data_IF_141387926426
#
_entry.id   IF_141387926426
#
_cell.length_a   1.000
_cell.length_b   1.000
_cell.length_c   1.000
_cell.angle_alpha   90.00
_cell.angle_beta   90.00
_cell.angle_gamma   90.00
#
_symmetry.space_group_name_H-M   'P 1'
#
loop_
_entity.id
_entity.type
_entity.pdbx_description
1 polymer ?
#
# COMPACT_ATOMS: atom_id res chain seq x y z
N UNK A 1 -52.74 -4.06 17.74
CA UNK A 1 -53.00 -4.07 15.75
C UNK A 1 -52.15 -2.68 15.62
N UNK A 2 -50.98 -2.61 15.38
CA UNK A 2 -50.38 -1.73 14.35
C UNK A 2 -51.27 -1.17 13.44
N UNK A 3 -51.62 -0.03 13.66
CA UNK A 3 -52.03 0.66 11.82
C UNK A 3 -51.38 0.70 11.08
N UNK A 4 -52.33 0.35 9.97
CA UNK A 4 -51.80 0.07 8.77
C UNK A 4 -50.72 1.43 8.43
N UNK A 5 -51.53 3.04 8.64
CA UNK A 5 -51.18 4.12 8.34
C UNK A 5 -49.35 4.54 9.01
N UNK A 6 -49.38 4.29 10.46
CA UNK A 6 -48.02 4.25 11.07
C UNK A 6 -47.11 2.98 10.64
N UNK A 7 -47.41 1.73 9.73
CA UNK A 7 -46.45 0.78 9.23
C UNK A 7 -45.80 1.45 7.91
N UNK A 8 -47.11 2.53 7.13
CA UNK A 8 -46.39 3.11 5.88
C UNK A 8 -45.67 4.32 6.03
N UNK A 9 -45.88 5.12 7.25
CA UNK A 9 -44.68 6.13 7.54
C UNK A 9 -43.52 5.61 8.13
N UNK A 10 -43.57 4.66 8.70
CA UNK A 10 -42.49 3.54 9.29
C UNK A 10 -41.83 3.25 8.12
N UNK A 11 -42.37 3.21 6.79
CA UNK A 11 -41.48 1.96 6.17
C UNK A 11 -40.82 3.30 5.11
N UNK A 12 -41.53 4.91 4.90
CA UNK A 12 -41.32 5.53 4.52
C UNK A 12 -39.50 6.47 5.41
N UNK A 13 -39.72 5.85 6.43
CA UNK A 13 -38.50 7.00 6.98
C UNK A 13 -37.77 5.77 6.86
N UNK A 14 -37.82 4.91 6.82
CA UNK A 14 -36.72 3.46 6.45
C UNK A 14 -35.82 3.85 5.34
N UNK A 15 -37.04 3.72 4.32
CA UNK A 15 -36.59 4.45 2.96
C UNK A 15 -35.35 5.25 2.52
N UNK A 16 -35.98 6.86 3.25
CA UNK A 16 -35.67 8.13 3.34
C UNK A 16 -34.16 7.96 4.03
N UNK A 17 -34.01 7.40 5.40
CA UNK A 17 -32.56 7.10 5.53
C UNK A 17 -31.77 6.19 4.92
N UNK A 18 -32.09 4.96 4.17
CA UNK A 18 -31.03 3.96 3.53
C UNK A 18 -30.68 5.06 2.10
N UNK A 19 -32.04 5.97 1.53
CA UNK A 19 -31.34 7.10 0.34
C UNK A 19 -30.11 7.76 0.67
N UNK A 20 -30.98 8.27 1.99
CA UNK A 20 -29.77 9.20 1.92
C UNK A 20 -28.11 9.03 2.77
N UNK A 21 -28.22 7.69 3.24
CA UNK A 21 -27.11 6.85 3.42
C UNK A 21 -25.80 6.52 2.59
N UNK A 22 -26.95 6.01 1.07
CA UNK A 22 -26.38 5.52 0.00
C UNK A 22 -25.79 7.18 -1.27
N UNK A 23 -26.21 8.37 -0.75
CA UNK A 23 -26.17 9.28 -1.30
C UNK A 23 -24.41 9.74 -0.79
N UNK A 24 -24.63 9.56 0.45
CA UNK A 24 -23.24 9.52 2.00
C UNK A 24 -22.49 8.73 1.47
N UNK A 25 -22.91 7.96 0.72
CA UNK A 25 -21.86 6.24 0.55
C UNK A 25 -21.48 6.97 -1.10
N UNK A 26 -21.80 7.45 -1.65
CA UNK A 26 -21.51 7.87 -2.96
C UNK A 26 -21.08 9.34 -2.82
N UNK A 27 -21.00 9.97 -2.31
CA UNK A 27 -20.52 11.58 -1.64
C UNK A 27 -18.92 10.87 -1.37
N UNK A 28 -18.85 10.18 -0.65
CA UNK A 28 -17.44 9.74 -0.01
C UNK A 28 -16.52 8.88 -1.04
N UNK A 29 -17.44 7.54 -1.85
CA UNK A 29 -16.39 7.41 -3.09
C UNK A 29 -16.22 8.48 -4.33
N UNK A 30 -16.65 9.58 -4.48
CA UNK A 30 -16.46 10.47 -5.51
C UNK A 30 -15.20 11.10 -4.95
N UNK A 31 -15.37 11.33 -3.60
CA UNK A 31 -13.89 12.06 -3.15
C UNK A 31 -13.31 11.57 -3.17
N UNK A 32 -12.84 10.48 -2.25
CA UNK A 32 -11.91 9.63 -2.68
C UNK A 32 -11.47 9.39 -3.97
N UNK A 33 -12.36 9.44 -5.15
CA UNK A 33 -11.66 8.94 -6.39
C UNK A 33 -10.90 10.43 -6.53
N UNK A 34 -11.65 11.62 -6.21
CA UNK A 34 -10.70 12.49 -6.76
C UNK A 34 -9.62 12.96 -6.56
N UNK A 35 -9.71 13.05 -4.75
CA UNK A 35 -8.28 13.10 -3.89
C UNK A 35 -7.39 11.74 -4.71
N UNK A 36 -7.47 10.82 -5.18
CA UNK A 36 -6.50 10.16 -5.91
C UNK A 36 -5.80 10.08 -6.67
N UNK A 37 -6.98 10.66 -7.79
CA UNK A 37 -6.47 11.45 -8.92
C UNK A 37 -5.63 12.30 -9.34
N UNK A 38 -5.40 13.18 -8.09
CA UNK A 38 -4.07 14.31 -7.93
C UNK A 38 -3.09 13.37 -8.22
N UNK A 39 -2.52 11.87 -7.67
CA UNK A 39 -1.55 11.41 -8.07
C UNK A 39 -1.72 10.00 -9.24
N UNK A 40 -2.60 9.47 -9.29
CA UNK A 40 -2.79 8.18 -10.68
C UNK A 40 -4.29 8.20 -11.39
N UNK A 41 -4.02 8.05 -11.83
CA UNK A 41 -5.11 7.37 -12.78
C UNK A 41 -5.67 5.91 -12.67
N UNK A 42 -6.89 5.49 -12.90
CA UNK A 42 -7.34 4.45 -12.74
C UNK A 42 -6.99 3.36 -13.28
N UNK A 43 -6.15 3.23 -13.96
CA UNK A 43 -5.75 2.33 -15.14
C UNK A 43 -4.24 2.14 -14.80
N UNK A 44 -3.56 2.94 -13.72
CA UNK A 44 -2.35 2.55 -13.46
C UNK A 44 -2.15 1.97 -11.98
N UNK A 45 -0.96 0.93 -12.05
CA UNK A 45 -0.60 0.29 -11.14
C UNK A 45 -1.86 -0.78 -10.52
N UNK A 46 -1.72 -1.42 -9.58
CA UNK A 46 -2.59 -2.42 -9.26
C UNK A 46 -3.59 -1.67 -8.31
N UNK A 47 -5.19 -2.32 -7.71
CA UNK A 47 -5.55 -1.60 -6.86
C UNK A 47 -5.04 -1.16 -5.67
N UNK A 48 -4.68 -2.40 -4.87
CA UNK A 48 -3.52 -2.65 -3.59
C UNK A 48 -2.88 -1.18 -3.49
N UNK A 49 -2.29 -0.98 -4.91
CA UNK A 49 -1.03 -0.18 -4.60
C UNK A 49 -1.88 1.72 -4.82
N UNK A 50 -3.04 1.58 -5.19
CA UNK A 50 -3.68 2.62 -5.19
C UNK A 50 -4.69 2.88 -3.64
N UNK A 51 -4.58 2.01 -3.54
CA UNK A 51 -5.79 1.71 -1.60
C UNK A 51 -3.98 2.56 -0.88
N UNK A 52 -3.04 2.39 -1.12
CA UNK A 52 -1.87 2.56 -0.31
C UNK A 52 -2.01 4.07 -0.66
N UNK A 53 -2.08 4.77 -2.14
CA UNK A 53 -1.67 5.65 -1.95
C UNK A 53 -2.79 6.62 -1.49
N UNK A 54 -3.80 6.02 -1.53
CA UNK A 54 -4.60 7.19 -0.77
C UNK A 54 -4.98 6.67 0.93
N UNK A 55 -4.29 6.40 0.91
CA UNK A 55 -4.18 5.91 3.05
C UNK A 55 -3.46 7.08 3.10
N UNK A 56 -2.01 7.12 2.34
CA UNK A 56 -0.86 8.35 2.48
C UNK A 56 -1.82 9.67 2.20
N UNK A 57 -2.59 9.70 1.06
CA UNK A 57 -3.43 11.01 0.61
C UNK A 57 -4.33 11.72 2.05
N UNK A 58 -4.98 10.55 2.53
CA UNK A 58 -5.82 10.74 3.71
C UNK A 58 -4.99 11.42 4.87
N UNK A 59 -3.86 9.87 5.51
CA UNK A 59 -3.18 10.55 6.11
C UNK A 59 -2.18 12.25 5.86
N UNK A 60 -2.48 12.84 5.31
CA UNK A 60 -2.18 14.36 5.12
C UNK A 60 -0.76 14.33 4.24
N UNK A 61 -0.43 13.70 3.71
CA UNK A 61 0.93 13.67 3.06
C UNK A 61 0.37 14.13 1.52
N UNK A 62 1.40 15.34 1.17
CA UNK A 62 0.88 16.31 0.04
C UNK A 62 1.07 15.62 -1.12
N UNK A 63 0.33 15.02 -2.44
CA UNK A 63 0.30 14.74 -3.81
C UNK A 63 1.14 14.84 -4.23
N UNK A 64 2.15 15.87 -4.32
CA UNK A 64 3.75 16.22 -5.34
C UNK A 64 4.41 15.36 -4.49
N UNK A 65 4.69 14.76 -3.17
CA UNK A 65 5.64 14.01 -2.82
C UNK A 65 5.34 12.51 -2.57
N UNK A 66 4.06 12.16 -3.22
CA UNK A 66 3.87 10.83 -3.67
C UNK A 66 3.69 10.30 -5.25
N UNK A 67 5.10 9.52 -5.90
CA UNK A 67 5.30 8.94 -7.15
C UNK A 67 4.78 7.72 -7.01
N UNK A 68 3.87 7.07 -7.83
CA UNK A 68 2.93 6.53 -7.90
C UNK A 68 3.02 5.17 -9.44
N UNK A 69 3.91 3.82 -9.74
CA UNK A 69 3.65 3.32 -10.64
C UNK A 69 4.94 3.90 -11.24
N UNK A 70 6.08 4.41 -11.11
CA UNK A 70 6.94 4.72 -11.82
C UNK A 70 7.95 4.12 -12.03
N UNK A 71 8.40 4.14 -13.58
CA UNK A 71 9.01 3.11 -14.30
C UNK A 71 10.71 4.04 -14.39
N UNK A 72 11.84 3.22 -13.99
CA UNK A 72 12.80 3.99 -14.32
C UNK A 72 13.90 2.51 -14.89
N UNK A 73 14.23 3.49 -16.27
CA UNK A 73 15.88 2.54 -16.97
C UNK A 73 16.60 2.34 -16.22
N UNK A 74 16.84 1.03 -16.09
CA UNK A 74 18.14 0.50 -15.03
C UNK A 74 19.25 0.71 -16.31
N UNK A 75 20.84 0.37 -15.68
CA UNK A 75 22.01 0.17 -16.48
C UNK A 75 21.72 -0.65 -17.45
N UNK A 76 21.16 -1.62 -17.90
CA UNK A 76 21.07 -2.73 -18.92
C UNK A 76 19.68 -2.38 -19.87
N UNK A 77 19.35 -1.06 -19.49
CA UNK A 77 18.12 -0.60 -21.00
C UNK A 77 17.26 -1.03 -20.09
N UNK A 78 16.53 -1.69 -19.71
CA UNK A 78 15.39 -2.57 -19.37
C UNK A 78 14.25 -1.38 -18.36
N UNK A 79 13.46 -1.48 -18.19
CA UNK A 79 12.84 -0.97 -17.20
C UNK A 79 12.43 -1.77 -15.94
N UNK A 80 12.72 -0.89 -15.02
CA UNK A 80 12.36 -1.19 -13.62
C UNK A 80 10.97 -0.65 -12.82
N UNK A 81 9.73 -1.41 -12.65
CA UNK A 81 9.00 -0.47 -12.03
C UNK A 81 9.23 -0.62 -10.85
N UNK A 82 9.00 0.43 -10.01
CA UNK A 82 8.57 0.96 -8.06
C UNK A 82 7.12 0.78 -8.15
N UNK A 83 6.66 0.81 -7.01
CA UNK A 83 4.72 0.38 -6.68
C UNK A 83 4.72 1.94 -6.62
N UNK A 84 5.59 2.56 -5.21
CA UNK A 84 5.21 3.49 -4.86
C UNK A 84 6.70 4.41 -4.10
N UNK A 85 6.83 5.55 -4.10
CA UNK A 85 8.01 6.12 -3.50
C UNK A 85 7.23 7.41 -3.12
N UNK A 86 7.51 7.99 -1.63
CA UNK A 86 7.08 8.61 -0.90
C UNK A 86 8.41 9.68 -0.33
N UNK A 87 8.63 10.87 -1.04
CA UNK A 87 9.15 12.05 -0.65
C UNK A 87 9.41 12.75 0.56
N UNK A 88 9.64 12.39 1.96
CA UNK A 88 9.83 12.88 3.08
C UNK A 88 10.94 14.07 3.20
N UNK A 89 10.55 14.80 4.27
CA UNK A 89 11.72 15.83 5.18
C UNK A 89 12.59 14.75 5.85
N UNK A 90 12.89 13.52 5.91
CA UNK A 90 14.17 12.49 6.69
C UNK A 90 14.61 11.72 5.65
N UNK A 91 13.89 11.58 4.14
CA UNK A 91 14.34 10.92 3.55
C UNK A 91 13.10 10.16 2.55
N UNK A 92 14.22 9.06 1.79
CA UNK A 92 13.05 8.95 0.41
C UNK A 92 12.38 7.41 1.08
N UNK A 93 10.95 7.00 1.53
CA UNK A 93 10.55 5.90 1.72
C UNK A 93 9.81 5.34 0.26
N UNK A 94 10.23 3.74 0.03
CA UNK A 94 10.20 3.21 -1.14
C UNK A 94 9.10 2.02 -0.89
N UNK A 95 8.36 1.91 -1.03
CA UNK A 95 7.57 0.91 -0.93
C UNK A 95 7.05 -0.33 -2.39
N UNK A 96 7.24 -1.62 -1.82
CA UNK A 96 6.74 -2.63 -2.49
C UNK A 96 5.60 -3.21 -2.24
N UNK A 97 4.68 -3.32 -2.76
CA UNK A 97 2.74 -3.75 -2.16
C UNK A 97 3.15 -5.17 -2.96
N UNK A 98 2.54 -5.99 -1.79
CA UNK A 98 2.05 -7.54 -2.25
C UNK A 98 0.79 -7.65 -1.53
N UNK A 99 -0.15 -8.37 -2.25
CA UNK A 99 -1.66 -9.11 -2.16
C UNK A 99 -1.54 -10.68 -2.32
N UNK A 100 -1.46 -10.92 -0.98
CA UNK A 100 -1.22 -12.13 -0.46
C UNK A 100 -2.50 -12.79 0.62
N UNK A 101 -2.74 -14.08 0.64
CA UNK A 101 -3.54 -14.70 1.51
C UNK A 101 -2.83 -15.81 1.91
N UNK A 102 -3.17 -16.80 2.92
CA UNK A 102 -2.72 -17.97 3.81
C UNK A 102 -1.59 -17.21 4.57
N UNK A 103 -1.25 -18.39 4.29
CA UNK A 103 0.75 -17.90 5.22
C UNK A 103 1.57 -17.93 4.83
N UNK A 104 2.72 -16.67 5.10
CA UNK A 104 3.51 -16.38 4.17
C UNK A 104 5.06 -16.84 4.93
N UNK A 105 6.22 -17.63 4.84
CA UNK A 105 7.22 -18.26 5.23
C UNK A 105 8.41 -17.45 4.20
N UNK A 106 9.39 -16.83 5.06
CA UNK A 106 10.86 -16.59 4.94
C UNK A 106 11.73 -15.52 5.06
N UNK A 107 12.98 -15.81 4.81
CA UNK A 107 13.79 -14.62 5.29
C UNK A 107 14.26 -13.48 4.63
N UNK A 108 14.67 -12.74 5.21
CA UNK A 108 15.64 -11.42 4.59
C UNK A 108 16.50 -11.47 3.50
N UNK A 109 17.43 -12.53 3.48
CA UNK A 109 18.55 -13.04 2.78
C UNK A 109 18.08 -14.25 1.59
N UNK A 110 17.21 -14.89 1.73
CA UNK A 110 16.95 -15.89 0.95
C UNK A 110 16.12 -15.31 -0.44
N UNK A 111 16.46 -15.74 -1.71
CA UNK A 111 16.04 -15.10 -2.93
C UNK A 111 14.63 -15.55 -3.06
N UNK A 112 13.94 -16.75 -2.20
CA UNK A 112 12.47 -17.30 -2.58
C UNK A 112 11.64 -16.78 -1.37
N UNK A 113 10.63 -16.47 -1.15
CA UNK A 113 9.47 -16.81 0.14
C UNK A 113 8.87 -17.90 -0.90
N UNK A 114 7.68 -18.15 0.35
CA UNK A 114 6.68 -19.40 0.35
C UNK A 114 5.49 -18.86 0.77
N UNK A 115 4.32 -19.08 0.42
CA UNK A 115 2.83 -18.86 0.33
C UNK A 115 2.60 -19.97 0.35
N UNK A 116 1.82 -20.45 1.42
CA UNK A 116 1.09 -21.64 2.19
C UNK A 116 -0.65 -21.49 2.36
N UNK A 117 -1.78 -22.11 1.11
CA UNK A 117 -2.63 -22.21 1.05
C UNK A 117 -3.41 -23.43 1.55
N UNK A 118 -4.84 -23.61 1.84
CA UNK A 118 -5.57 -24.57 1.93
C UNK A 118 -4.85 -25.58 3.68
N UNK A 119 -4.68 -24.93 4.86
CA UNK A 119 -4.22 -25.20 5.35
C UNK A 119 -2.47 -26.19 5.38
N UNK A 120 -2.03 -25.61 4.38
CA UNK A 120 -0.66 -26.47 3.96
C UNK A 120 -1.16 -27.45 2.78
N UNK A 121 -1.79 -27.51 2.40
CA UNK A 121 -1.75 -28.18 0.87
C UNK A 121 -1.56 -27.66 -0.10
N UNK A 122 -1.07 -26.45 -0.32
CA UNK A 122 -0.69 -25.87 -1.61
C UNK A 122 0.49 -24.91 -1.34
N UNK A 123 1.77 -25.16 -1.86
CA UNK A 123 2.48 -24.49 -1.56
C UNK A 123 2.89 -23.26 -3.08
N UNK A 124 3.12 -22.03 -2.73
CA UNK A 124 3.45 -21.43 -4.22
C UNK A 124 5.24 -20.13 -3.54
N UNK A 125 5.89 -20.63 -4.68
CA UNK A 125 7.02 -19.69 -4.67
C UNK A 125 7.09 -18.38 -5.01
N UNK A 126 7.81 -17.58 -4.57
CA UNK A 126 7.84 -15.76 -5.14
C UNK A 126 9.32 -15.53 -4.70
N UNK A 127 9.31 -14.62 -5.28
CA UNK A 127 10.25 -13.85 -5.49
C UNK A 127 10.70 -12.90 -3.73
N UNK A 128 11.98 -12.92 -3.31
CA UNK A 128 11.29 -12.06 -2.26
C UNK A 128 11.24 -10.41 -2.27
N UNK A 129 10.28 -10.04 -2.02
CA UNK A 129 9.66 -8.50 -1.49
C UNK A 129 10.90 -7.34 -1.53
N UNK A 130 12.00 -8.34 -0.11
CA UNK A 130 12.88 -7.23 0.47
C UNK A 130 13.97 -7.02 -0.63
N UNK A 131 14.24 -7.90 -1.33
CA UNK A 131 14.94 -7.38 -2.75
C UNK A 131 15.00 -7.52 -3.52
N UNK A 132 13.53 -7.28 -3.79
CA UNK A 132 12.86 -6.46 -4.88
C UNK A 132 12.70 -4.81 -4.61
N UNK A 133 12.71 -4.85 -3.36
CA UNK A 133 12.41 -3.50 -2.96
C UNK A 133 13.49 -2.61 -2.53
N UNK A 134 14.73 -3.32 -2.37
CA UNK A 134 16.59 -3.01 -2.39
C UNK A 134 16.80 -2.59 -3.89
N UNK A 135 16.50 -3.58 -4.80
CA UNK A 135 16.68 -3.06 -6.19
C UNK A 135 16.38 -1.92 -7.00
N UNK A 136 14.85 -1.79 -6.35
CA UNK A 136 14.12 -0.38 -6.92
C UNK A 136 15.52 0.75 -6.08
N UNK A 137 15.28 0.49 -4.93
CA UNK A 137 16.09 1.82 -4.07
C UNK A 137 17.38 1.93 -4.69
N UNK A 138 18.28 0.59 -5.22
CA UNK A 138 19.33 0.85 -5.81
C UNK A 138 19.13 1.47 -7.35
N UNK A 139 18.12 1.48 -8.03
CA UNK A 139 17.95 1.94 -9.20
C UNK A 139 17.46 3.23 -9.07
N UNK A 140 16.96 3.71 -7.91
CA UNK A 140 16.30 5.01 -7.54
C UNK A 140 17.69 5.61 -7.65
N UNK A 141 18.92 5.54 -6.13
CA UNK A 141 19.59 5.90 -6.13
C UNK A 141 20.68 6.24 -7.26
N UNK A 142 20.73 5.30 -8.30
CA UNK A 142 21.24 5.64 -9.79
C UNK A 142 21.16 7.31 -10.50
N UNK A 143 19.59 7.52 -10.37
CA UNK A 143 18.90 8.62 -10.83
C UNK A 143 18.64 9.87 -9.88
N UNK A 144 19.11 9.94 -8.75
CA UNK A 144 19.78 10.53 -7.57
C UNK A 144 20.99 11.11 -7.13
N UNK A 145 22.10 11.49 -8.53
CA UNK A 145 23.27 11.39 -8.47
C UNK A 145 23.66 12.98 -7.33
N UNK A 146 22.83 13.86 -7.20
CA UNK A 146 22.70 15.17 -6.49
C UNK A 146 22.37 14.98 -5.38
N UNK A 147 22.31 13.71 -5.06
CA UNK A 147 21.45 13.40 -3.66
C UNK A 147 22.23 12.05 -3.26
N UNK A 148 22.89 11.99 -2.85
CA UNK A 148 23.89 10.42 -2.67
C UNK A 148 23.34 10.35 -1.35
N UNK A 149 23.32 11.75 -0.31
CA UNK A 149 23.29 11.50 1.62
C UNK A 149 21.95 11.42 1.94
N UNK A 150 20.78 11.29 1.03
CA UNK A 150 19.21 11.08 1.56
C UNK A 150 18.81 9.71 1.70
N UNK A 151 18.38 9.70 2.96
CA UNK A 151 18.54 8.32 3.66
C UNK A 151 17.30 7.45 2.73
N UNK A 152 17.12 6.61 2.65
CA UNK A 152 16.29 5.59 1.76
C UNK A 152 15.85 4.82 3.15
N UNK A 153 14.45 4.50 2.92
CA UNK A 153 13.54 3.16 3.55
C UNK A 153 13.08 2.55 2.84
N UNK A 154 12.54 0.86 3.33
CA UNK A 154 12.32 0.02 2.49
C UNK A 154 11.04 -0.55 2.66
N UNK A 155 10.05 -0.37 2.39
CA UNK A 155 8.73 -0.35 3.22
C UNK A 155 7.67 -1.54 2.24
N UNK A 156 7.98 -2.63 2.58
CA UNK A 156 6.91 -4.12 1.90
C UNK A 156 5.94 -4.40 2.93
N UNK A 157 4.74 -3.85 1.96
CA UNK A 157 3.73 -3.90 2.28
C UNK A 157 2.86 -5.02 2.15
N UNK A 158 1.78 -5.55 3.03
CA UNK A 158 1.63 -6.95 2.34
C UNK A 158 -0.05 -6.54 2.46
N UNK A 159 -1.05 -6.47 2.06
CA UNK A 159 -2.59 -6.77 1.17
C UNK A 159 -3.17 -8.14 1.56
N UNK A 160 -4.01 -8.33 1.56
CA UNK A 160 -5.13 -9.43 2.11
C UNK A 160 -4.91 -10.36 3.16
N UNK A 161 -5.49 -11.31 3.34
CA UNK A 161 -5.76 -12.04 4.36
C UNK A 161 -4.43 -13.38 4.73
N UNK A 162 -3.34 -12.60 4.74
CA UNK A 162 -1.86 -13.27 4.74
C UNK A 162 -1.51 -13.14 6.19
N UNK A 163 -1.06 -14.20 7.11
CA UNK A 163 -0.29 -14.23 8.24
C UNK A 163 1.32 -14.52 7.78
N UNK A 164 1.93 -13.84 8.76
CA UNK A 164 3.54 -14.24 8.74
C UNK A 164 3.94 -15.08 9.95
N UNK A 165 3.66 -16.17 9.45
CA UNK A 165 3.99 -17.67 10.16
C UNK A 165 5.49 -17.79 10.69
N UNK A 166 6.83 -17.45 9.65
CA UNK A 166 8.32 -17.69 9.98
C UNK A 166 8.76 -16.62 8.80
N UNK A 167 9.00 -15.45 9.57
CA UNK A 167 9.99 -14.34 8.58
C UNK A 167 10.86 -13.97 9.43
N UNK A 168 11.99 -13.65 9.09
CA UNK A 168 13.44 -13.73 9.70
C UNK A 168 14.30 -12.98 8.74
N UNK A 169 15.32 -12.14 9.67
CA UNK A 169 16.40 -11.68 8.90
C UNK A 169 16.03 -10.34 8.44
N UNK A 170 15.46 -9.56 8.83
CA UNK A 170 14.65 -8.17 8.26
C UNK A 170 15.90 -7.53 8.55
N UNK A 171 16.12 -6.81 6.89
CA UNK A 171 17.33 -5.88 6.89
C UNK A 171 17.34 -4.70 7.81
N UNK A 172 17.86 -3.86 8.41
CA UNK A 172 17.88 -2.37 8.94
C UNK A 172 17.36 -1.82 7.57
N UNK A 173 16.60 -0.47 8.13
CA UNK A 173 15.57 0.25 7.58
C UNK A 173 14.93 -0.23 6.66
N UNK A 174 14.20 -1.70 7.06
CA UNK A 174 13.34 -2.14 5.99
C UNK A 174 12.30 -2.47 7.33
N UNK A 175 11.32 -2.26 6.22
CA UNK A 175 10.03 -2.32 7.30
C UNK A 175 9.31 -3.72 6.46
N UNK A 176 8.57 -4.34 7.23
CA UNK A 176 7.58 -5.50 6.69
C UNK A 176 6.32 -5.65 7.50
N UNK A 177 5.72 -5.44 6.86
CA UNK A 177 3.93 -5.15 7.95
C UNK A 177 2.82 -5.35 6.61
N UNK A 178 1.66 -5.71 7.46
CA UNK A 178 0.51 -5.56 6.88
C UNK A 178 -0.33 -4.40 6.62
N UNK A 179 -0.82 -3.86 5.84
CA UNK A 179 -1.85 -2.53 5.27
C UNK A 179 -2.14 -1.60 6.24
N UNK A 180 -2.85 -2.52 7.04
CA UNK A 180 -3.34 -1.22 8.04
C UNK A 180 -2.10 -0.83 9.34
N UNK A 181 -1.10 -1.25 9.32
CA UNK A 181 0.15 -0.78 9.72
C UNK A 181 0.90 0.04 8.95
N UNK A 182 0.52 0.78 7.87
CA UNK A 182 1.15 1.95 6.68
C UNK A 182 1.87 2.77 7.05
N UNK A 183 0.53 3.59 7.30
CA UNK A 183 0.58 5.05 7.97
C UNK A 183 0.91 4.86 9.46
N UNK A 184 1.06 4.12 10.33
CA UNK A 184 1.65 4.13 11.45
C UNK A 184 3.11 4.04 11.36
N UNK A 185 3.61 3.18 10.36
CA UNK A 185 5.03 3.08 10.47
C UNK A 185 5.43 4.23 9.66
N UNK A 186 5.31 4.55 8.51
CA UNK A 186 5.78 6.00 7.94
C UNK A 186 5.64 7.06 8.73
N UNK A 187 4.69 7.60 9.70
CA UNK A 187 4.83 8.54 10.46
C UNK A 187 5.94 8.12 11.85
N UNK A 188 6.33 6.73 12.04
CA UNK A 188 7.08 6.56 12.72
C UNK A 188 8.17 6.49 12.61
N UNK A 189 8.73 6.25 11.32
CA UNK A 189 9.77 6.96 10.21
C UNK A 189 10.32 8.01 10.31
N UNK A 190 9.19 9.10 10.42
CA UNK A 190 9.37 10.52 10.13
C UNK A 190 9.63 11.23 11.38
N UNK A 191 9.37 10.29 12.49
CA UNK A 191 9.60 11.09 13.70
C UNK A 191 10.90 10.68 14.40
N UNK A 192 11.41 9.40 14.70
CA UNK A 192 12.53 8.60 14.98
C UNK A 192 13.69 9.32 14.34
N UNK A 193 13.75 10.18 13.26
CA UNK A 193 15.00 10.73 12.61
C UNK A 193 15.20 12.03 12.62
N UNK A 194 14.08 12.55 13.69
CA UNK A 194 14.00 14.22 14.31
C UNK A 194 15.21 14.17 14.99
#
# INVERSE_FOLDING_TARGET
MVNLETMKYFVMIVIGIFLLALLVYIFLLLKDRKLLETVTKSHRGTKTERELVLKLLKAGFPAQTIFHDLYLRNRYGNYSQIDIVLATKVGIIVFEVKKYSGWIFGTGNQTKWTQVLAYGKQKYYFYNPIFQNQKHIENLKTKLTDFQNIPFYSVVVFFGDCEFRDVSFIPKDTYLLKSPRAIHVVKKIIKEIK
#
